data_IF_842500987739
#
_entry.id   IF_842500987739
#
_cell.length_a   1.000
_cell.length_b   1.000
_cell.length_c   1.000
_cell.angle_alpha   90.00
_cell.angle_beta   90.00
_cell.angle_gamma   90.00
#
_symmetry.space_group_name_H-M   'P 1'
#
loop_
_entity.id
_entity.type
_entity.pdbx_description
1 polymer ?
#
# COMPACT_ATOMS: atom_id res chain seq x y z
N UNK A 1 17.44 9.61 13.45
CA UNK A 1 17.46 8.80 12.47
C UNK A 1 16.82 9.14 11.19
N UNK A 2 17.41 8.88 10.02
CA UNK A 2 17.30 9.83 8.92
C UNK A 2 16.01 8.92 7.92
N UNK A 3 15.31 9.63 7.18
CA UNK A 3 14.33 9.66 6.15
C UNK A 3 14.58 9.36 5.27
N UNK A 4 15.27 7.88 4.32
CA UNK A 4 15.39 7.78 3.36
C UNK A 4 14.33 8.00 2.34
N UNK A 5 13.34 7.90 2.31
CA UNK A 5 12.05 7.89 1.65
C UNK A 5 11.28 8.25 2.25
N UNK A 6 10.66 9.99 1.55
CA UNK A 6 9.76 10.47 2.25
C UNK A 6 7.92 9.54 1.57
N UNK A 7 8.35 8.29 1.00
CA UNK A 7 6.66 7.35 0.70
C UNK A 7 7.14 6.38 0.42
N UNK A 8 6.46 5.50 1.16
CA UNK A 8 7.03 4.18 1.11
C UNK A 8 5.57 3.16 1.31
N UNK A 9 5.58 2.08 1.15
CA UNK A 9 4.60 1.49 1.18
C UNK A 9 5.06 -0.44 1.29
N UNK A 10 4.78 -0.66 2.98
CA UNK A 10 4.82 -2.28 3.16
C UNK A 10 3.27 -2.68 2.64
N UNK A 11 3.79 -4.06 2.16
CA UNK A 11 2.99 -5.24 1.92
C UNK A 11 3.22 -6.39 2.82
N UNK A 12 1.77 -6.65 4.15
CA UNK A 12 1.80 -8.09 4.43
C UNK A 12 0.52 -9.14 3.67
N UNK A 13 1.40 -9.86 3.76
CA UNK A 13 0.84 -10.87 2.19
C UNK A 13 0.51 -12.17 3.69
N UNK A 14 -1.01 -12.82 3.62
CA UNK A 14 -1.64 -13.71 4.03
C UNK A 14 -2.03 -14.71 2.47
N UNK A 15 -2.32 -15.88 2.90
CA UNK A 15 -3.11 -17.08 2.22
C UNK A 15 -4.07 -16.20 1.19
N UNK A 16 -5.32 -15.77 1.83
CA UNK A 16 -6.38 -15.06 1.19
C UNK A 16 -6.21 -13.88 1.00
N UNK A 17 -5.49 -13.14 1.56
CA UNK A 17 -5.70 -11.49 1.94
C UNK A 17 -4.31 -10.72 1.96
N UNK A 18 -3.76 -9.34 1.79
CA UNK A 18 -2.89 -8.73 2.08
C UNK A 18 -3.15 -7.47 2.65
N UNK A 19 -2.89 -6.61 3.82
CA UNK A 19 -2.70 -5.77 4.21
C UNK A 19 -1.43 -4.67 3.64
N UNK A 20 -2.45 -4.00 3.21
CA UNK A 20 -0.95 -2.44 2.61
C UNK A 20 -1.26 -1.80 3.40
N UNK A 21 0.08 -0.77 3.56
CA UNK A 21 0.43 0.37 4.42
C UNK A 21 1.07 1.19 3.88
N UNK A 22 0.58 2.52 3.52
CA UNK A 22 1.35 3.40 2.47
C UNK A 22 1.42 4.13 3.75
N UNK A 23 2.71 4.90 3.85
CA UNK A 23 3.43 6.21 4.27
C UNK A 23 3.77 7.25 2.95
N UNK A 24 2.72 8.34 3.01
CA UNK A 24 3.28 9.76 2.04
C UNK A 24 3.40 10.62 2.42
N UNK A 25 4.32 11.41 3.01
CA UNK A 25 4.69 12.95 3.25
C UNK A 25 4.03 13.09 4.86
N UNK A 26 4.78 11.80 5.64
CA UNK A 26 4.45 11.53 7.32
C UNK A 26 3.05 10.82 7.42
N UNK A 27 2.09 10.99 6.61
CA UNK A 27 0.45 10.45 6.67
C UNK A 27 0.40 8.93 6.41
N UNK A 28 0.13 8.27 7.09
CA UNK A 28 -0.38 6.48 7.04
C UNK A 28 -1.79 6.25 7.09
N UNK A 29 -1.80 5.08 5.83
CA UNK A 29 -3.07 4.62 5.41
C UNK A 29 -2.98 3.39 5.40
N UNK A 30 -3.92 2.49 5.41
CA UNK A 30 -3.94 1.17 5.64
C UNK A 30 -5.10 0.83 5.12
N UNK A 31 -4.98 -0.15 4.20
CA UNK A 31 -6.18 -0.93 3.46
C UNK A 31 -5.84 -2.32 3.21
N UNK A 32 -6.69 -3.53 3.08
CA UNK A 32 -6.82 -4.48 3.16
C UNK A 32 -7.62 -5.18 1.78
N UNK A 33 -6.62 -5.93 1.24
CA UNK A 33 -7.25 -6.60 -0.51
C UNK A 33 -7.08 -7.88 -0.09
N UNK A 34 -8.13 -8.86 -0.65
CA UNK A 34 -7.64 -9.66 -1.36
C UNK A 34 -6.67 -10.36 -2.32
N UNK A 35 -6.54 -11.67 -2.62
CA UNK A 35 -4.81 -12.02 -3.51
C UNK A 35 -5.56 -12.30 -4.84
N UNK A 36 -7.08 -12.04 -4.45
CA UNK A 36 -7.68 -12.07 -6.21
C UNK A 36 -6.90 -11.34 -7.23
N UNK A 37 -6.85 -11.11 -8.24
CA UNK A 37 -6.27 -10.50 -9.34
C UNK A 37 -7.33 -8.89 -9.53
N UNK A 38 -8.15 -8.93 -9.63
CA UNK A 38 -9.25 -7.45 -9.52
C UNK A 38 -8.68 -6.75 -8.24
N UNK A 39 -8.49 -7.70 -7.21
CA UNK A 39 -8.19 -6.67 -5.95
C UNK A 39 -7.09 -6.23 -5.77
N UNK A 40 -5.71 -6.76 -6.75
CA UNK A 40 -4.55 -6.24 -7.12
C UNK A 40 -4.36 -5.31 -7.73
N UNK A 41 -5.13 -4.94 -8.53
CA UNK A 41 -5.52 -4.33 -9.34
C UNK A 41 -6.13 -2.94 -8.74
N UNK A 42 -6.85 -2.70 -7.65
CA UNK A 42 -7.08 -2.11 -6.74
C UNK A 42 -6.31 -1.57 -5.70
N UNK A 43 -5.41 -2.25 -5.23
CA UNK A 43 -4.27 -2.20 -4.61
C UNK A 43 -3.29 -1.27 -5.86
N UNK A 44 -3.13 -1.20 -6.74
CA UNK A 44 -2.28 -0.92 -7.81
C UNK A 44 -2.72 1.33 -8.10
N UNK A 45 -4.35 0.61 -8.18
CA UNK A 45 -5.18 1.83 -8.45
C UNK A 45 -4.68 2.65 -7.40
N UNK A 46 -5.47 2.27 -6.55
CA UNK A 46 -5.19 2.65 -4.92
C UNK A 46 -3.59 3.52 -4.64
N UNK A 47 -2.49 3.00 -5.00
CA UNK A 47 -1.55 3.76 -4.93
C UNK A 47 -0.75 4.67 -5.93
N UNK A 48 -1.45 4.34 -7.32
CA UNK A 48 -1.39 5.36 -8.10
C UNK A 48 -1.81 6.79 -7.82
N UNK A 49 -2.88 6.68 -7.15
CA UNK A 49 -3.63 8.18 -6.16
C UNK A 49 -2.89 9.03 -5.65
N UNK A 50 -1.64 8.08 -4.82
CA UNK A 50 -0.71 9.25 -4.57
C UNK A 50 0.63 9.18 -4.98
N UNK A 51 0.24 9.11 -6.67
CA UNK A 51 1.99 9.19 -7.17
C UNK A 51 2.05 10.56 -7.75
N UNK A 52 1.00 11.52 -7.72
CA UNK A 52 1.48 12.75 -7.80
C UNK A 52 1.18 13.62 -6.59
#
# INVERSE_FOLDING_TARGET
MEVLYASCCGIDVHAKMLVACLIKDGQKQTRTFSTMTDDLLHLLDWLLLFSY
#
